data_IF_862060552458
#
_entry.id   IF_862060552458
#
_cell.length_a   1.000
_cell.length_b   1.000
_cell.length_c   1.000
_cell.angle_alpha   90.00
_cell.angle_beta   90.00
_cell.angle_gamma   90.00
#
_symmetry.space_group_name_H-M   'P 1'
#
loop_
_entity.id
_entity.type
_entity.pdbx_description
1 polymer ?
#
# COMPACT_ATOMS: atom_id res chain seq x y z
N UNK A 1 -8.97 23.38 -23.89
CA UNK A 1 -8.81 23.23 -22.23
C UNK A 1 -7.34 22.54 -21.77
N UNK A 2 -7.15 23.44 -20.75
CA UNK A 2 -5.84 22.69 -19.68
C UNK A 2 -5.94 20.99 -19.82
N UNK A 3 -4.78 20.49 -19.29
CA UNK A 3 -4.57 19.30 -19.23
C UNK A 3 -4.58 18.67 -18.02
N UNK A 4 -5.32 18.20 -17.35
CA UNK A 4 -5.28 18.07 -15.87
C UNK A 4 -5.47 16.20 -15.67
N UNK A 5 -3.59 15.67 -15.33
CA UNK A 5 -3.52 14.28 -15.38
C UNK A 5 -4.07 14.16 -13.81
N UNK A 6 -5.11 12.97 -13.69
CA UNK A 6 -5.20 12.25 -12.19
C UNK A 6 -5.12 10.56 -12.20
N UNK A 7 -4.72 10.29 -10.85
CA UNK A 7 -4.45 9.04 -10.69
C UNK A 7 -5.02 8.56 -9.33
N UNK A 8 -5.41 7.22 -9.47
CA UNK A 8 -6.00 6.51 -7.93
C UNK A 8 -5.37 6.78 -6.74
N UNK A 9 -5.51 7.67 -5.18
CA UNK A 9 -5.05 7.34 -4.38
C UNK A 9 -4.78 6.28 -3.55
N UNK A 10 -3.26 6.13 -2.86
CA UNK A 10 -3.01 4.87 -2.59
C UNK A 10 -1.92 5.08 -1.17
N UNK A 11 -2.76 5.56 -0.11
CA UNK A 11 -1.89 6.28 1.01
C UNK A 11 -0.83 7.23 0.40
N UNK A 12 0.39 7.02 1.20
CA UNK A 12 1.12 7.98 1.15
C UNK A 12 1.82 7.87 -0.33
N UNK A 13 1.97 7.03 -0.81
CA UNK A 13 2.32 6.82 -2.54
C UNK A 13 1.92 7.63 -3.63
N UNK A 14 1.17 8.39 -3.06
CA UNK A 14 0.29 9.44 -4.25
C UNK A 14 1.26 10.57 -3.98
N UNK A 15 1.80 10.80 -2.83
CA UNK A 15 3.34 11.86 -2.95
C UNK A 15 4.61 11.61 -3.76
N UNK A 16 5.32 10.34 -4.16
CA UNK A 16 6.04 9.81 -4.82
C UNK A 16 5.20 10.37 -6.71
N UNK A 17 4.81 9.25 -6.75
CA UNK A 17 3.83 9.43 -7.96
C UNK A 17 3.52 10.69 -8.38
N UNK A 18 2.83 11.49 -7.79
CA UNK A 18 2.29 12.99 -8.14
C UNK A 18 3.73 13.77 -8.56
N UNK A 19 4.98 13.79 -7.59
CA UNK A 19 6.20 14.00 -7.88
C UNK A 19 6.80 13.72 -9.70
N UNK A 20 6.60 12.45 -9.85
CA UNK A 20 6.95 11.66 -11.05
C UNK A 20 6.55 12.48 -12.30
N UNK A 21 4.95 12.07 -11.98
CA UNK A 21 4.31 12.68 -12.44
C UNK A 21 4.33 14.38 -13.69
N UNK A 22 4.86 14.96 -12.39
CA UNK A 22 4.74 16.46 -12.66
C UNK A 22 6.40 16.61 -13.08
N UNK A 23 7.12 15.51 -12.84
CA UNK A 23 8.41 15.52 -13.84
C UNK A 23 8.49 15.40 -15.12
N UNK A 24 7.63 13.90 -15.23
CA UNK A 24 7.44 14.10 -16.63
C UNK A 24 6.77 14.85 -17.63
N UNK A 25 5.39 15.20 -17.21
CA UNK A 25 4.52 15.57 -17.95
C UNK A 25 4.44 17.60 -17.43
N UNK A 26 5.32 17.96 -17.92
CA UNK A 26 5.97 19.70 -17.52
C UNK A 26 4.51 20.87 -17.74
N UNK A 27 3.78 20.35 -19.02
CA UNK A 27 2.80 21.11 -19.60
C UNK A 27 1.38 20.71 -19.19
N UNK A 28 1.26 19.76 -18.07
CA UNK A 28 0.03 19.18 -17.41
C UNK A 28 -0.04 19.75 -15.94
N UNK A 29 -1.58 20.00 -15.16
CA UNK A 29 -1.32 19.77 -13.99
C UNK A 29 -1.56 18.44 -13.67
N UNK A 30 -0.61 18.67 -12.76
CA UNK A 30 -0.93 17.18 -12.27
C UNK A 30 -1.43 16.98 -10.88
N UNK A 31 -2.62 16.11 -10.35
CA UNK A 31 -3.09 16.26 -9.29
C UNK A 31 -3.53 14.93 -8.67
N UNK A 32 -3.00 14.14 -7.39
CA UNK A 32 -3.66 12.92 -7.12
C UNK A 32 -5.02 13.10 -6.86
N UNK A 33 -5.98 11.76 -6.99
CA UNK A 33 -7.17 11.84 -7.03
C UNK A 33 -7.40 12.18 -5.56
N UNK A 34 -9.22 12.43 -5.25
CA UNK A 34 -8.91 12.84 -3.68
C UNK A 34 -8.81 11.53 -2.67
N UNK A 35 -8.61 11.60 -1.25
CA UNK A 35 -8.07 10.76 -0.33
C UNK A 35 -9.36 9.87 -0.19
N UNK A 36 -9.10 8.76 -0.01
CA UNK A 36 -10.28 7.39 -0.70
C UNK A 36 -10.67 7.69 0.91
N UNK A 37 -12.40 7.64 1.11
CA UNK A 37 -13.51 8.04 1.56
C UNK A 37 -14.52 7.22 1.29
N UNK A 38 -15.88 7.00 2.22
CA UNK A 38 -16.82 6.11 2.23
C UNK A 38 -17.72 6.72 0.64
N UNK A 39 -17.68 7.62 0.82
CA UNK A 39 -18.13 8.25 -0.65
C UNK A 39 -17.47 7.36 -2.02
N UNK A 40 -16.05 7.83 -2.05
CA UNK A 40 -15.50 7.20 -2.86
C UNK A 40 -15.61 5.53 -3.57
N UNK A 41 -16.10 4.78 -2.06
CA UNK A 41 -16.40 3.40 -2.19
C UNK A 41 -17.69 3.00 -3.03
N UNK A 42 -19.24 4.17 -2.02
CA UNK A 42 -20.08 4.19 -2.50
C UNK A 42 -20.38 4.15 -3.74
N UNK A 43 -19.66 5.23 -4.79
CA UNK A 43 -19.30 5.80 -6.08
C UNK A 43 -18.95 4.70 -6.45
N UNK A 44 -17.84 4.01 -6.26
CA UNK A 44 -17.54 2.82 -7.45
C UNK A 44 -18.08 1.52 -7.24
N UNK A 45 -18.60 1.36 -5.95
CA UNK A 45 -19.72 -0.27 -5.86
C UNK A 45 -20.91 -0.02 -6.80
N UNK A 46 -21.56 1.27 -6.67
CA UNK A 46 -22.37 1.60 -7.31
C UNK A 46 -22.55 0.99 -8.98
N UNK A 47 -21.61 1.44 -9.66
CA UNK A 47 -21.12 1.34 -11.09
C UNK A 47 -20.00 -0.18 -11.17
N UNK A 48 -19.90 -0.85 -10.48
CA UNK A 48 -18.68 -1.50 -10.48
C UNK A 48 -19.78 -3.23 -10.77
N UNK A 49 -19.09 -4.10 -11.21
CA UNK A 49 -19.92 -5.22 -11.57
C UNK A 49 -19.35 -5.73 -10.11
N UNK A 50 -20.55 -6.86 -9.57
CA UNK A 50 -20.80 -7.37 -8.66
C UNK A 50 -19.24 -8.00 -7.40
N UNK A 51 -19.01 -8.98 -8.47
CA UNK A 51 -17.86 -9.98 -7.97
C UNK A 51 -16.23 -8.90 -8.89
N UNK A 52 -16.24 -7.89 -8.62
CA UNK A 52 -14.72 -7.50 -8.66
C UNK A 52 -14.76 -7.15 -7.09
N UNK A 53 -13.07 -7.21 -6.61
CA UNK A 53 -12.32 -6.89 -5.46
C UNK A 53 -13.00 -5.41 -5.10
N UNK A 54 -12.63 -5.24 -3.82
CA UNK A 54 -12.95 -3.83 -3.07
C UNK A 54 -11.94 -2.44 -3.66
N UNK A 55 -10.53 -3.02 -4.07
CA UNK A 55 -9.46 -2.43 -5.00
C UNK A 55 -10.05 -1.41 -6.07
N UNK A 56 -10.40 -2.48 -6.81
CA UNK A 56 -11.31 -2.17 -8.27
C UNK A 56 -12.59 -1.06 -7.93
N UNK A 57 -13.37 -1.11 -7.30
CA UNK A 57 -14.63 -0.28 -6.38
C UNK A 57 -14.24 0.83 -6.01
N UNK A 58 -12.53 1.00 -4.89
CA UNK A 58 -12.09 2.16 -4.77
C UNK A 58 -11.35 2.84 -6.18
N UNK A 59 -10.86 2.19 -6.84
CA UNK A 59 -10.28 3.21 -8.15
C UNK A 59 -11.46 3.91 -9.03
N UNK A 60 -12.07 2.75 -9.18
CA UNK A 60 -13.42 3.42 -9.98
C UNK A 60 -13.65 4.58 -9.23
N UNK A 61 -14.54 4.81 -7.91
CA UNK A 61 -15.32 5.79 -7.59
C UNK A 61 -14.06 7.12 -6.82
N UNK A 62 -12.75 6.65 -6.98
CA UNK A 62 -11.97 7.55 -7.06
C UNK A 62 -11.55 8.25 -8.48
N UNK A 63 -11.57 7.40 -9.51
CA UNK A 63 -11.71 7.81 -11.02
C UNK A 63 -12.52 8.72 -11.72
N UNK A 64 -14.06 9.22 -10.39
CA UNK A 64 -15.71 9.34 -11.09
C UNK A 64 -14.77 10.66 -9.94
N UNK A 65 -14.29 10.40 -8.67
CA UNK A 65 -14.02 11.66 -7.77
C UNK A 65 -13.03 13.11 -8.91
N UNK A 66 -12.00 12.63 -9.32
CA UNK A 66 -11.38 12.75 -9.97
C UNK A 66 -11.92 13.95 -10.93
N UNK A 67 -12.67 13.29 -12.17
CA UNK A 67 -12.95 13.75 -13.39
C UNK A 67 -14.40 15.04 -12.80
N UNK A 68 -14.82 14.51 -12.05
CA UNK A 68 -16.01 15.30 -11.23
C UNK A 68 -14.41 16.54 -10.94
N UNK A 69 -13.62 16.23 -10.47
CA UNK A 69 -13.20 18.00 -10.06
C UNK A 69 -11.98 18.52 -11.40
N UNK A 70 -12.47 17.62 -12.26
CA UNK A 70 -11.98 18.64 -13.81
C UNK A 70 -10.64 17.77 -14.48
N UNK A 71 -10.69 16.15 -13.71
CA UNK A 71 -9.39 15.71 -14.47
C UNK A 71 -10.14 15.47 -15.87
N UNK A 72 -9.24 15.38 -16.81
CA UNK A 72 -9.26 14.82 -18.55
C UNK A 72 -8.14 13.90 -18.90
N UNK A 73 -7.43 13.78 -18.07
CA UNK A 73 -6.40 12.39 -18.30
C UNK A 73 -6.29 11.87 -17.10
N UNK A 74 -6.76 10.26 -17.51
CA UNK A 74 -6.58 8.98 -16.14
C UNK A 74 -5.38 8.41 -16.44
N UNK A 75 -4.86 8.18 -15.25
CA UNK A 75 -3.84 7.28 -15.40
C UNK A 75 -3.72 5.92 -14.42
N UNK A 76 -3.58 5.03 -14.65
CA UNK A 76 -3.91 3.56 -13.90
C UNK A 76 -2.23 3.07 -14.32
N UNK A 77 -1.94 1.92 -13.07
CA UNK A 77 -0.33 0.89 -13.28
C UNK A 77 -1.57 -0.20 -13.04
N UNK A 78 -1.10 -1.60 -13.68
CA UNK A 78 -1.59 -2.38 -13.85
C UNK A 78 -0.86 -3.45 -12.55
N UNK A 79 -1.41 -4.49 -12.35
CA UNK A 79 -1.00 -5.33 -11.47
C UNK A 79 -0.61 -6.75 -11.74
N UNK A 80 -0.06 -7.58 -10.99
CA UNK A 80 0.10 -9.01 -10.89
C UNK A 80 -0.68 -9.86 -11.47
N UNK A 81 -2.03 -9.60 -10.75
CA UNK A 81 -3.25 -10.70 -10.77
C UNK A 81 -4.13 -10.19 -11.71
N UNK A 82 -5.87 -10.05 -11.54
CA UNK A 82 -6.19 -9.26 -12.24
C UNK A 82 -6.71 -7.80 -12.46
N UNK A 83 -6.33 -7.29 -11.62
CA UNK A 83 -5.81 -5.74 -12.13
C UNK A 83 -5.52 -4.97 -12.71
N UNK A 84 -4.71 -6.50 -13.15
CA UNK A 84 -3.83 -5.77 -14.92
C UNK A 84 -4.88 -5.67 -15.71
N UNK A 85 -6.00 -6.01 -15.66
CA UNK A 85 -7.37 -5.74 -16.88
C UNK A 85 -8.24 -4.79 -16.00
N UNK A 86 -8.20 -3.97 -14.82
CA UNK A 86 -9.06 -2.99 -14.19
C UNK A 86 -9.13 -1.88 -15.19
N UNK A 87 -7.95 -1.38 -16.12
CA UNK A 87 -7.84 -0.20 -16.48
C UNK A 87 -9.00 -0.26 -17.74
N UNK A 88 -8.94 -1.36 -18.67
CA UNK A 88 -9.81 -1.79 -19.73
C UNK A 88 -11.86 -1.36 -19.17
N UNK A 89 -11.83 -1.92 -18.41
CA UNK A 89 -13.12 -2.16 -17.54
C UNK A 89 -13.77 -1.09 -17.03
N UNK A 90 -12.40 -0.29 -16.24
CA UNK A 90 -13.15 0.88 -15.67
C UNK A 90 -13.12 2.19 -16.36
N UNK A 91 -12.28 1.75 -17.81
CA UNK A 91 -12.55 2.98 -18.54
C UNK A 91 -13.71 2.67 -19.32
N UNK A 92 -14.47 1.82 -19.92
CA UNK A 92 -15.43 1.75 -20.35
C UNK A 92 -16.68 2.07 -19.83
N UNK A 93 -16.86 1.89 -18.72
CA UNK A 93 -17.82 2.43 -17.41
C UNK A 93 -17.97 3.73 -17.26
N UNK A 94 -16.60 4.41 -17.32
CA UNK A 94 -16.59 6.22 -16.93
C UNK A 94 -16.91 6.68 -18.78
N UNK A 95 -16.40 6.06 -19.70
CA UNK A 95 -17.22 6.44 -20.97
C UNK A 95 -19.24 6.24 -21.29
N UNK A 96 -19.67 4.68 -20.85
CA UNK A 96 -20.76 4.77 -20.38
C UNK A 96 -21.73 5.86 -19.40
N UNK A 97 -20.67 6.12 -18.40
CA UNK A 97 -21.40 7.23 -17.85
C UNK A 97 -21.18 8.73 -18.57
N UNK A 98 -20.54 8.55 -19.60
CA UNK A 98 -20.78 10.04 -20.30
C UNK A 98 -19.58 10.97 -20.31
N UNK A 99 -18.29 10.34 -19.26
CA UNK A 99 -17.26 11.36 -18.89
C UNK A 99 -16.36 11.36 -20.51
N UNK A 100 -15.91 12.30 -20.93
CA UNK A 100 -15.15 12.30 -21.99
C UNK A 100 -13.26 12.96 -21.26
N UNK A 101 -12.92 12.21 -21.52
CA UNK A 101 -11.12 11.68 -21.12
C UNK A 101 -10.33 10.96 -21.61
N UNK A 102 -9.06 11.01 -21.63
CA UNK A 102 -7.88 10.01 -22.27
C UNK A 102 -7.80 9.40 -20.76
N UNK A 103 -7.58 7.94 -21.45
CA UNK A 103 -6.59 6.94 -20.25
C UNK A 103 -5.64 6.34 -20.69
N UNK A 104 -4.47 5.97 -19.57
CA UNK A 104 -3.27 6.39 -19.73
C UNK A 104 -3.12 4.87 -18.80
N UNK A 105 -2.83 3.63 -19.52
CA UNK A 105 -2.54 2.67 -18.92
C UNK A 105 -0.73 2.59 -19.26
N UNK A 106 -0.42 2.49 -17.58
CA UNK A 106 0.89 2.42 -17.21
C UNK A 106 1.25 1.19 -16.80
N UNK A 107 1.72 0.10 -17.27
CA UNK A 107 2.05 -1.48 -17.01
C UNK A 107 1.46 -2.51 -17.06
N UNK A 108 0.57 -2.88 -18.46
CA UNK A 108 0.30 -3.64 -18.58
C UNK A 108 0.76 -4.66 -18.99
N UNK A 109 2.25 -5.03 -18.05
CA UNK A 109 3.22 -5.99 -18.10
C UNK A 109 4.61 -5.76 -18.08
N UNK A 110 5.98 -6.63 -18.27
CA UNK A 110 7.27 -6.44 -17.97
C UNK A 110 7.12 -5.28 -17.85
N UNK A 111 7.74 -4.45 -16.63
CA UNK A 111 8.00 -3.62 -16.88
C UNK A 111 9.41 -3.10 -17.72
N UNK A 112 9.56 -1.98 -18.98
CA UNK A 112 10.50 -2.11 -19.64
C UNK A 112 10.69 -0.42 -19.78
N UNK A 113 11.41 0.00 -19.00
CA UNK A 113 11.84 1.18 -18.96
C UNK A 113 11.98 2.43 -20.49
N UNK A 114 12.16 1.33 -21.59
CA UNK A 114 12.17 2.10 -23.16
C UNK A 114 10.72 2.32 -23.23
N UNK A 115 9.46 1.22 -22.81
CA UNK A 115 8.46 1.22 -23.66
C UNK A 115 7.75 2.41 -22.60
N UNK A 116 8.05 2.07 -21.28
CA UNK A 116 7.48 3.50 -20.04
C UNK A 116 7.59 5.09 -20.82
N UNK A 117 8.91 4.71 -21.26
CA UNK A 117 9.49 6.39 -21.76
C UNK A 117 9.05 6.81 -23.26
N UNK A 118 8.73 5.89 -24.17
CA UNK A 118 7.85 6.20 -25.43
C UNK A 118 6.38 6.37 -25.01
N UNK A 119 5.51 5.54 -23.90
CA UNK A 119 4.34 6.06 -23.67
C UNK A 119 4.21 7.10 -23.12
N UNK A 120 5.41 7.89 -22.29
CA UNK A 120 5.25 8.99 -21.76
C UNK A 120 5.67 9.85 -22.82
N UNK A 121 6.44 9.88 -24.25
CA UNK A 121 6.45 10.70 -25.15
C UNK A 121 5.16 10.72 -25.84
N UNK A 122 4.52 9.75 -26.30
CA UNK A 122 3.40 9.67 -26.50
C UNK A 122 2.28 10.71 -26.15
N UNK A 123 2.26 10.76 -24.59
CA UNK A 123 1.38 11.57 -23.87
C UNK A 123 1.89 13.06 -23.36
N UNK A 124 2.87 13.41 -24.69
CA UNK A 124 2.96 14.50 -24.50
C UNK A 124 4.56 15.00 -23.38
N UNK A 125 5.25 13.62 -22.65
CA UNK A 125 6.60 14.07 -22.25
C UNK A 125 7.52 14.78 -23.39
N UNK A 126 8.34 16.03 -22.97
CA UNK A 126 9.35 16.29 -23.18
C UNK A 126 10.71 16.06 -22.93
N UNK A 127 10.60 15.08 -22.03
CA UNK A 127 12.05 14.90 -21.20
C UNK A 127 13.02 14.02 -22.30
N UNK A 128 14.52 14.74 -22.29
CA UNK A 128 15.41 13.59 -23.12
C UNK A 128 15.62 12.43 -22.20
N UNK A 129 15.58 10.82 -22.81
CA UNK A 129 15.95 9.76 -22.03
C UNK A 129 16.69 9.42 -21.06
N UNK A 130 17.84 10.47 -21.22
CA UNK A 130 18.93 10.65 -19.67
C UNK A 130 18.15 11.38 -18.31
N UNK A 131 17.31 12.46 -18.62
CA UNK A 131 16.27 13.37 -17.99
C UNK A 131 15.46 12.37 -17.28
N UNK A 132 14.65 11.78 -18.29
CA UNK A 132 13.43 10.69 -17.59
C UNK A 132 14.23 9.63 -16.57
N UNK A 133 15.11 8.44 -16.58
CA UNK A 133 16.16 7.52 -16.08
C UNK A 133 16.44 8.56 -14.88
N UNK A 134 17.13 9.88 -14.82
CA UNK A 134 17.27 10.32 -13.74
C UNK A 134 16.14 11.07 -12.83
N UNK A 135 14.85 11.18 -13.14
CA UNK A 135 13.97 11.40 -12.64
C UNK A 135 12.86 9.90 -12.09
N UNK A 136 13.02 8.95 -12.93
CA UNK A 136 12.52 8.01 -12.05
C UNK A 136 13.73 7.21 -10.69
N UNK A 137 15.34 7.46 -11.03
CA UNK A 137 16.07 7.50 -9.92
C UNK A 137 15.51 8.00 -8.75
N UNK A 138 15.39 9.30 -8.88
CA UNK A 138 14.96 10.42 -8.08
C UNK A 138 14.02 10.08 -7.46
N UNK A 139 13.10 9.16 -8.00
CA UNK A 139 11.42 8.67 -7.15
C UNK A 139 11.68 7.47 -6.52
N UNK A 140 12.73 6.61 -7.31
CA UNK A 140 13.15 5.04 -6.44
C UNK A 140 13.79 5.78 -4.88
N UNK A 141 14.45 6.49 -5.27
CA UNK A 141 15.41 6.97 -4.04
C UNK A 141 13.98 7.60 -2.85
N UNK A 142 13.10 8.38 -3.23
CA UNK A 142 12.03 9.24 -2.35
C UNK A 142 11.17 8.55 -2.17
N UNK A 143 10.86 7.09 -2.85
CA UNK A 143 9.84 6.11 -2.21
C UNK A 143 10.37 4.94 -0.86
N UNK A 144 12.04 4.75 -1.40
CA UNK A 144 12.67 4.14 -0.28
C UNK A 144 12.99 5.18 1.00
N UNK A 145 13.25 6.05 0.77
CA UNK A 145 13.49 7.27 2.23
C UNK A 145 11.90 7.30 2.78
N UNK A 146 10.73 7.13 2.19
CA UNK A 146 9.13 7.48 2.99
C UNK A 146 9.30 6.01 3.06
N UNK A 147 9.48 4.52 2.53
CA UNK A 147 9.57 3.54 3.38
C UNK A 147 10.18 3.02 4.32
N UNK A 148 11.16 3.72 4.50
CA UNK A 148 12.01 3.86 6.16
C UNK A 148 11.67 4.76 7.09
N UNK A 149 11.49 5.83 6.66
CA UNK A 149 10.70 6.57 7.77
C UNK A 149 9.73 6.12 8.22
N UNK A 150 8.44 5.34 7.59
CA UNK A 150 6.96 4.75 7.70
C UNK A 150 7.52 3.69 8.62
N UNK A 151 8.60 2.85 8.06
CA UNK A 151 8.68 1.72 9.04
C UNK A 151 8.97 1.66 10.11
N UNK A 152 10.43 2.87 10.60
CA UNK A 152 10.50 3.40 12.30
C UNK A 152 9.28 4.12 12.28
N UNK A 153 8.43 4.53 11.80
CA UNK A 153 7.32 5.28 12.47
C UNK A 153 6.18 4.23 13.06
N UNK A 154 6.23 2.91 12.17
CA UNK A 154 5.33 1.81 12.68
C UNK A 154 5.88 1.09 13.57
N UNK A 155 7.20 0.84 13.76
CA UNK A 155 7.82 0.70 15.35
C UNK A 155 7.69 1.54 16.64
N UNK A 156 7.26 2.66 16.62
CA UNK A 156 7.44 3.42 17.39
C UNK A 156 6.15 4.72 17.98
N UNK A 157 4.62 4.58 16.52
CA UNK A 157 3.52 5.24 16.96
C UNK A 157 3.05 4.48 18.18
N UNK A 158 2.10 5.12 18.71
CA UNK A 158 1.62 4.44 20.35
C UNK A 158 2.51 4.28 21.45
N UNK A 159 3.73 4.72 21.27
CA UNK A 159 4.37 4.73 22.68
C UNK A 159 4.89 6.32 22.90
N UNK A 160 4.82 6.93 21.98
CA UNK A 160 5.18 8.52 22.04
C UNK A 160 4.34 9.06 23.90
N UNK A 161 5.17 10.01 23.90
CA UNK A 161 5.49 10.82 25.57
C UNK A 161 4.16 11.57 25.20
N UNK A 162 4.38 12.38 24.15
CA UNK A 162 3.39 13.26 23.11
C UNK A 162 2.89 12.86 22.65
N UNK A 163 1.16 12.66 23.21
CA UNK A 163 0.14 12.45 21.62
C UNK A 163 0.38 13.23 20.28
N UNK A 164 0.38 11.78 19.79
CA UNK A 164 -0.15 12.28 17.78
C UNK A 164 1.33 13.24 17.41
N UNK A 165 2.44 12.72 18.08
CA UNK A 165 3.93 13.27 17.46
C UNK A 165 3.96 12.80 16.43
N UNK A 166 4.35 11.56 16.29
CA UNK A 166 4.40 10.73 15.06
C UNK A 166 4.22 11.47 13.97
N UNK A 167 2.65 11.43 14.01
CA UNK A 167 1.45 11.72 12.82
C UNK A 167 1.86 13.55 12.42
N UNK A 168 2.04 14.11 13.39
CA UNK A 168 2.00 15.31 13.03
C UNK A 168 3.62 15.70 12.59
N UNK A 169 4.42 14.92 12.69
CA UNK A 169 5.74 15.41 12.28
C UNK A 169 5.90 14.55 10.80
N UNK A 170 4.88 13.44 10.64
CA UNK A 170 5.09 12.86 9.50
C UNK A 170 4.30 13.22 8.37
N UNK A 171 3.34 14.22 8.87
CA UNK A 171 2.51 15.41 8.23
C UNK A 171 3.07 15.93 7.54
N UNK A 172 4.47 16.77 8.29
CA UNK A 172 5.38 17.82 7.92
C UNK A 172 6.12 17.19 6.69
N UNK A 173 6.89 15.99 7.25
CA UNK A 173 7.61 14.77 6.34
C UNK A 173 6.94 15.16 4.71
N UNK A 174 6.02 14.40 4.97
CA UNK A 174 5.10 14.08 3.28
C UNK A 174 5.24 15.53 2.60
N UNK A 175 4.78 16.70 3.46
CA UNK A 175 4.61 18.52 3.12
C UNK A 175 5.74 18.75 2.26
N UNK A 176 7.01 18.48 3.16
CA UNK A 176 8.11 18.78 2.37
C UNK A 176 8.57 18.17 1.66
N UNK A 177 8.63 16.10 1.84
CA UNK A 177 8.89 15.67 0.75
C UNK A 177 8.50 15.51 -0.91
N UNK A 178 7.43 17.05 -1.12
CA UNK A 178 6.82 17.24 -2.57
C UNK A 178 7.87 18.12 -3.07
N UNK A 179 8.30 18.90 -2.09
CA UNK A 179 9.44 19.73 -2.25
C UNK A 179 10.69 19.39 -3.16
N UNK A 180 11.13 18.25 -3.12
CA UNK A 180 12.55 17.68 -2.95
C UNK A 180 12.49 17.67 -4.89
N UNK A 181 13.16 18.68 -5.76
CA UNK A 181 13.85 18.30 -7.24
C UNK A 181 14.65 18.07 -7.43
N UNK A 182 15.43 17.27 -6.73
CA UNK A 182 16.94 16.42 -6.80
C UNK A 182 17.29 15.84 -5.65
N UNK A 183 18.63 15.05 -5.67
CA UNK A 183 18.91 14.23 -4.92
C UNK A 183 19.38 14.28 -3.64
N UNK A 184 20.10 16.28 -3.85
CA UNK A 184 20.22 17.23 -2.71
C UNK A 184 19.32 17.28 -1.68
N UNK A 185 18.48 18.03 -2.60
CA UNK A 185 17.20 18.31 -1.50
C UNK A 185 17.16 17.02 -1.02
N UNK A 186 16.68 15.95 -1.69
CA UNK A 186 15.89 14.52 -1.13
C UNK A 186 16.77 14.11 0.29
N UNK A 187 17.80 14.18 0.00
CA UNK A 187 19.23 13.68 0.98
C UNK A 187 19.14 14.88 2.26
N UNK A 188 18.67 15.97 1.49
CA UNK A 188 18.74 17.00 3.19
C UNK A 188 17.46 16.86 4.01
N UNK A 189 15.88 16.46 3.21
CA UNK A 189 15.25 16.07 3.42
C UNK A 189 15.35 14.83 4.68
N UNK A 190 15.45 13.74 3.95
CA UNK A 190 15.88 12.66 4.60
C UNK A 190 16.46 12.90 6.33
N UNK A 191 17.78 13.28 6.10
CA UNK A 191 18.89 13.59 6.89
C UNK A 191 17.96 14.31 8.09
N UNK A 192 17.14 15.40 8.01
CA UNK A 192 16.49 16.16 8.80
C UNK A 192 15.61 15.24 9.38
N UNK A 193 14.30 15.15 9.02
CA UNK A 193 13.74 14.00 9.58
C UNK A 193 13.99 12.73 10.47
N UNK A 194 15.33 12.04 9.70
CA UNK A 194 15.59 10.95 10.32
C UNK A 194 16.08 11.63 11.88
N UNK A 195 16.80 12.57 11.73
CA UNK A 195 17.25 13.10 12.86
C UNK A 195 16.09 13.04 13.71
N UNK A 196 14.89 14.09 13.27
CA UNK A 196 13.56 14.73 14.17
C UNK A 196 12.90 13.65 14.37
N UNK A 197 12.94 12.50 13.67
CA UNK A 197 11.86 11.02 14.24
C UNK A 197 13.04 10.52 15.18
N UNK A 198 13.83 10.40 15.65
CA UNK A 198 14.83 10.11 16.27
C UNK A 198 15.16 10.77 17.44
N UNK A 199 14.56 12.09 17.55
CA UNK A 199 14.62 12.97 18.81
C UNK A 199 13.43 12.60 19.40
N UNK A 200 12.04 12.28 18.97
CA UNK A 200 10.87 12.01 19.35
C UNK A 200 11.04 11.21 20.76
N UNK A 201 10.47 11.15 22.15
CA UNK A 201 10.44 10.86 23.49
C UNK A 201 9.39 9.31 23.04
N UNK A 202 9.45 8.34 23.58
CA UNK A 202 8.55 7.16 23.48
C UNK A 202 9.12 6.49 24.60
N UNK A 203 7.83 5.90 25.08
CA UNK A 203 8.04 4.81 26.06
C UNK A 203 7.58 3.73 25.89
N UNK A 204 8.74 2.95 25.12
CA UNK A 204 7.84 1.35 24.65
C UNK A 204 8.40 0.32 26.07
N UNK A 205 8.50 -0.77 26.34
CA UNK A 205 8.12 -1.90 26.57
C UNK A 205 9.32 -2.84 26.49
N UNK A 206 10.05 -3.19 26.77
CA UNK A 206 10.53 -4.20 26.32
C UNK A 206 10.20 -5.49 25.74
N UNK A 207 8.95 -5.79 26.63
CA UNK A 207 8.24 -7.01 26.46
C UNK A 207 6.82 -6.51 25.45
N UNK A 208 6.68 -5.44 24.82
CA UNK A 208 5.46 -5.26 23.91
C UNK A 208 5.11 -6.12 22.90
N UNK A 209 3.47 -6.22 22.78
CA UNK A 209 3.21 -7.13 21.77
C UNK A 209 3.82 -6.81 20.33
N UNK A 210 3.88 -7.79 19.77
CA UNK A 210 4.32 -7.48 18.15
C UNK A 210 3.50 -8.26 16.93
N UNK A 211 2.72 -7.77 16.30
CA UNK A 211 1.92 -8.18 15.00
C UNK A 211 2.35 -7.76 14.27
N UNK A 212 2.42 -8.89 12.82
CA UNK A 212 2.69 -9.01 11.63
C UNK A 212 1.34 -8.50 10.82
N UNK A 213 1.83 -7.44 10.13
CA UNK A 213 0.62 -7.30 8.43
C UNK A 213 1.17 -7.97 7.19
N UNK A 214 0.17 -9.04 6.97
CA UNK A 214 0.50 -9.81 5.48
C UNK A 214 -0.68 -9.82 4.66
N UNK A 215 -1.20 -9.66 3.25
CA UNK A 215 -2.30 -9.68 3.05
C UNK A 215 -1.91 -8.99 1.29
N UNK A 216 -3.10 -8.69 0.85
CA UNK A 216 -3.45 -7.99 -0.47
C UNK A 216 -2.50 -6.83 -0.21
N UNK A 217 -1.78 -6.01 -1.44
CA UNK A 217 -1.29 -5.18 -1.61
C UNK A 217 -1.97 -3.90 -1.31
N UNK A 218 -2.95 -3.81 -2.25
CA UNK A 218 -4.15 -2.17 -1.72
C UNK A 218 -4.76 -2.04 -0.07
N UNK A 219 -4.89 -3.54 0.05
CA UNK A 219 -5.57 -3.81 1.60
C UNK A 219 -4.46 -3.19 2.71
N UNK A 220 -3.12 -3.85 2.54
CA UNK A 220 -1.82 -2.43 3.31
C UNK A 220 -1.62 -1.73 2.88
N UNK A 221 -1.78 -1.19 2.15
CA UNK A 221 -1.19 0.30 1.62
C UNK A 221 -2.17 1.28 1.65
N UNK A 222 -3.47 1.37 1.32
CA UNK A 222 -3.98 2.25 1.85
C UNK A 222 -4.91 2.22 2.56
N UNK A 223 -4.84 2.58 4.37
CA UNK A 223 -5.17 2.59 5.18
C UNK A 223 -6.80 2.71 5.35
N UNK A 224 -7.31 3.68 4.77
CA UNK A 224 -9.04 3.49 4.25
C UNK A 224 -9.55 1.89 4.16
N UNK A 225 -9.16 1.57 3.13
CA UNK A 225 -9.46 0.43 2.89
C UNK A 225 -9.44 -1.12 4.41
N UNK A 226 -8.71 -0.65 4.69
CA UNK A 226 -8.03 -1.71 5.90
C UNK A 226 -8.90 -1.18 7.44
N UNK A 227 -9.41 -0.19 7.08
CA UNK A 227 -10.37 0.93 8.29
C UNK A 227 -9.27 1.23 9.13
N UNK A 228 -8.00 1.80 8.95
CA UNK A 228 -6.87 1.82 9.61
C UNK A 228 -6.60 0.88 10.69
N UNK A 229 -6.22 -0.01 10.36
CA UNK A 229 -5.85 -0.77 10.86
C UNK A 229 -4.42 -0.67 12.08
N UNK A 230 -4.13 -0.27 11.08
CA UNK A 230 -2.08 -0.16 11.72
C UNK A 230 -2.40 1.26 12.97
N UNK A 231 -3.20 1.85 12.51
CA UNK A 231 -3.75 2.69 13.74
C UNK A 231 -4.38 2.50 15.28
N UNK A 232 -5.28 1.73 14.70
CA UNK A 232 -6.09 1.09 16.11
C UNK A 232 -4.89 -0.15 16.67
N UNK A 233 -4.05 -0.53 15.87
CA UNK A 233 -3.16 -1.44 17.03
C UNK A 233 -1.80 -0.55 17.77
N UNK A 234 -1.88 0.58 17.24
CA UNK A 234 -0.89 1.95 17.98
C UNK A 234 -1.87 2.35 19.14
N UNK A 235 -3.02 2.51 18.85
CA UNK A 235 -3.55 2.79 20.36
C UNK A 235 -3.08 2.14 21.01
N UNK A 236 -3.25 0.60 21.12
CA UNK A 236 -3.02 -0.58 21.66
C UNK A 236 -1.58 -0.59 22.22
N UNK A 237 -0.68 0.31 21.91
CA UNK A 237 0.95 0.05 22.46
C UNK A 237 1.45 -1.54 21.46
N UNK A 238 1.06 -1.66 20.46
CA UNK A 238 1.47 -2.67 19.83
C UNK A 238 2.05 -2.18 18.75
N UNK A 239 3.55 -3.20 18.53
CA UNK A 239 4.12 -2.77 17.41
C UNK A 239 3.84 -3.75 16.33
N UNK A 240 3.85 -3.08 15.17
CA UNK A 240 3.22 -3.29 13.82
C UNK A 240 4.50 -3.37 12.72
N UNK A 241 4.83 -4.35 12.41
CA UNK A 241 5.30 -4.96 11.48
C UNK A 241 4.71 -5.40 9.97
N UNK A 242 5.02 -4.23 9.20
CA UNK A 242 4.41 -4.85 7.46
C UNK A 242 5.48 -4.56 6.49
N UNK A 243 5.59 -5.38 6.02
CA UNK A 243 6.83 -5.89 4.58
C UNK A 243 6.11 -5.65 3.05
N UNK A 244 5.31 -5.54 3.46
CA UNK A 244 5.05 -5.12 1.93
C UNK A 244 4.89 -3.81 1.79
N UNK A 245 5.76 -2.92 0.49
CA UNK A 245 6.26 -1.74 0.69
C UNK A 245 5.90 -1.38 -1.01
N UNK A 246 5.81 -0.26 -1.46
CA UNK A 246 6.24 0.06 -3.17
C UNK A 246 7.51 -0.33 -3.80
N UNK A 247 8.39 0.04 -2.68
CA UNK A 247 10.02 -0.13 -3.11
C UNK A 247 10.26 -1.76 -3.04
N UNK A 248 9.74 -2.97 -1.85
CA UNK A 248 9.76 -4.23 -1.98
C UNK A 248 9.07 -4.93 -3.38
N UNK A 249 7.50 -4.06 -3.90
CA UNK A 249 6.95 -4.35 -4.63
C UNK A 249 7.97 -4.31 -6.22
N UNK A 250 8.78 -3.18 -6.18
CA UNK A 250 8.71 -2.23 -7.66
C UNK A 250 10.25 -3.37 -7.84
N UNK A 251 11.23 -3.75 -6.78
CA UNK A 251 12.17 -3.74 -6.71
C UNK A 251 13.15 -5.28 -6.28
N UNK A 252 12.11 -5.91 -5.62
CA UNK A 252 12.25 -6.57 -4.32
C UNK A 252 12.30 -7.90 -4.75
N UNK A 253 10.59 -8.16 -4.99
CA UNK A 253 9.56 -8.92 -5.31
C UNK A 253 10.02 -10.17 -5.85
N UNK A 254 10.84 -9.67 -7.13
CA UNK A 254 11.14 -10.90 -8.18
C UNK A 254 11.68 -12.05 -7.57
N UNK A 255 12.88 -11.19 -6.94
CA UNK A 255 14.16 -11.98 -6.23
C UNK A 255 14.06 -12.78 -5.41
N UNK A 256 13.12 -11.97 -4.44
CA UNK A 256 12.50 -12.64 -3.03
C UNK A 256 11.98 -13.66 -3.07
N UNK A 257 11.08 -13.97 -3.75
CA UNK A 257 9.94 -14.76 -4.39
C UNK A 257 10.82 -16.94 -4.40
N UNK A 258 11.64 -16.41 -5.11
CA UNK A 258 11.86 -17.62 -5.41
C UNK A 258 13.03 -18.00 -4.01
N UNK A 259 13.44 -17.21 -3.26
CA UNK A 259 13.50 -17.47 -2.14
C UNK A 259 12.62 -18.26 -0.89
N UNK A 260 11.63 -17.28 -1.06
CA UNK A 260 10.62 -17.26 0.28
C UNK A 260 9.78 -18.64 -0.53
N UNK A 261 9.73 -19.36 -1.68
CA UNK A 261 9.52 -20.46 -2.22
C UNK A 261 10.33 -21.60 -1.34
N UNK A 262 11.70 -21.51 -1.51
CA UNK A 262 12.47 -22.39 -0.55
C UNK A 262 12.51 -22.43 0.70
N UNK A 263 12.44 -21.48 1.29
CA UNK A 263 12.43 -21.14 2.93
C UNK A 263 10.98 -22.09 3.41
N UNK A 264 10.01 -21.52 2.50
CA UNK A 264 8.18 -21.87 2.77
C UNK A 264 7.79 -23.28 1.72
N UNK A 265 8.81 -24.35 1.47
CA UNK A 265 8.83 -25.27 0.84
C UNK A 265 7.80 -26.05 1.49
N UNK A 266 7.92 -26.29 2.92
CA UNK A 266 6.82 -27.18 3.78
C UNK A 266 5.19 -26.97 3.52
N UNK A 267 5.46 -25.61 3.32
CA UNK A 267 4.04 -24.94 3.44
C UNK A 267 3.40 -24.70 1.80
N UNK A 268 4.41 -23.94 0.75
CA UNK A 268 4.15 -23.75 -0.42
C UNK A 268 5.36 -24.67 -1.17
N UNK A 269 4.43 -25.27 -1.55
CA UNK A 269 4.84 -26.14 -3.33
C UNK A 269 5.34 -25.18 -4.35
N UNK A 270 4.47 -24.19 -4.90
CA UNK A 270 4.40 -23.45 -6.40
C UNK A 270 4.12 -22.32 -5.33
N UNK A 271 4.49 -21.37 -6.40
CA UNK A 271 3.86 -20.14 -6.42
C UNK A 271 2.63 -19.90 -6.64
N UNK A 272 1.93 -19.34 -5.74
CA UNK A 272 0.59 -19.02 -5.70
C UNK A 272 -0.47 -17.64 -6.36
N UNK A 273 0.63 -17.10 -7.38
CA UNK A 273 0.09 -15.77 -7.69
C UNK A 273 0.06 -14.31 -6.77
N UNK A 274 0.35 -13.31 -7.32
CA UNK A 274 0.23 -12.07 -6.64
C UNK A 274 1.25 -12.20 -5.60
N UNK A 275 0.18 -11.76 -4.05
CA UNK A 275 0.91 -11.79 -3.23
C UNK A 275 0.76 -12.35 -1.95
N UNK A 276 -0.08 -13.50 -2.03
CA UNK A 276 -0.47 -15.41 -1.59
C UNK A 276 0.92 -15.46 -1.45
N UNK A 277 1.58 -15.83 -2.35
CA UNK A 277 3.33 -16.60 -1.80
C UNK A 277 3.83 -15.71 -0.81
N UNK A 278 3.76 -14.27 -0.68
CA UNK A 278 4.79 -13.54 -0.33
C UNK A 278 3.80 -13.22 1.49
N UNK A 279 2.55 -13.37 1.41
CA UNK A 279 2.08 -13.38 2.51
C UNK A 279 2.55 -15.02 3.51
N UNK A 280 2.30 -15.94 2.88
CA UNK A 280 2.54 -17.27 3.57
C UNK A 280 4.12 -17.65 4.06
N UNK A 281 4.85 -16.94 3.01
CA UNK A 281 6.38 -17.03 3.37
C UNK A 281 6.61 -15.64 4.39
N UNK A 282 6.13 -14.92 5.11
CA UNK A 282 6.06 -13.51 5.31
C UNK A 282 5.88 -14.13 6.87
N UNK A 283 4.61 -14.76 7.10
CA UNK A 283 3.75 -14.91 7.97
C UNK A 283 4.82 -16.22 8.60
N UNK A 284 5.29 -17.12 8.26
CA UNK A 284 6.21 -17.80 8.83
C UNK A 284 7.50 -17.48 9.14
N UNK A 285 8.56 -16.51 8.47
CA UNK A 285 9.36 -15.36 8.82
C UNK A 285 9.09 -15.17 10.04
N UNK A 286 7.58 -14.33 10.59
CA UNK A 286 7.16 -13.50 11.78
C UNK A 286 6.82 -14.62 12.61
N UNK A 287 6.55 -15.69 12.36
CA UNK A 287 6.25 -16.80 13.49
C UNK A 287 7.79 -17.63 14.14
N UNK A 288 8.72 -17.56 13.12
CA UNK A 288 10.05 -17.71 13.03
C UNK A 288 11.11 -16.60 14.16
N UNK A 289 10.34 -15.35 13.96
CA UNK A 289 10.99 -14.68 14.69
C UNK A 289 10.29 -14.19 15.86
N UNK A 290 9.24 -15.00 16.79
CA UNK A 290 8.77 -15.01 18.03
C UNK A 290 7.72 -14.17 18.01
N UNK A 291 6.83 -13.65 16.36
CA UNK A 291 5.51 -12.94 16.92
C UNK A 291 4.51 -12.68 17.58
N UNK A 292 3.58 -11.99 18.30
CA UNK A 292 2.45 -12.67 19.18
C UNK A 292 1.11 -13.16 18.27
N UNK A 293 1.57 -12.16 17.16
CA UNK A 293 0.28 -12.70 15.91
C UNK A 293 0.34 -11.97 14.87
N UNK A 294 -0.10 -12.42 13.14
CA UNK A 294 -0.40 -11.77 12.69
C UNK A 294 -1.82 -11.33 12.06
N UNK A 295 -2.35 -10.30 11.79
CA UNK A 295 -3.20 -10.21 10.98
C UNK A 295 -3.26 -10.42 9.18
N UNK A 296 -4.16 -11.16 8.70
CA UNK A 296 -4.07 -11.54 6.81
C UNK A 296 -5.03 -10.43 6.77
N UNK A 297 -4.72 -9.54 5.62
CA UNK A 297 -5.56 -8.66 5.23
C UNK A 297 -6.15 -8.59 3.73
N UNK A 298 -7.42 -9.52 3.30
CA UNK A 298 -7.55 -9.05 2.06
C UNK A 298 -8.81 -8.32 1.36
N UNK A 299 -9.11 -8.52 0.20
CA UNK A 299 -10.57 -8.06 0.07
C UNK A 299 -11.26 -9.57 -0.34
N UNK A 300 -12.81 -9.52 -0.43
CA UNK A 300 -13.24 -10.72 -0.40
C UNK A 300 -13.10 -11.12 -2.01
N UNK A 301 -12.95 -12.17 -2.37
CA UNK A 301 -12.88 -12.45 -3.06
C UNK A 301 -11.70 -12.55 -4.10
N UNK A 302 -10.30 -12.52 -3.01
CA UNK A 302 -8.96 -12.22 -3.78
C UNK A 302 -8.79 -13.54 -3.84
N UNK A 303 -8.40 -14.20 -4.95
CA UNK A 303 -7.75 -15.51 -5.10
C UNK A 303 -6.22 -15.88 -4.54
N UNK A 304 -5.10 -15.32 -4.59
CA UNK A 304 -3.87 -15.29 -4.45
C UNK A 304 -3.95 -15.51 -2.57
N UNK A 305 -5.11 -14.31 -2.21
CA UNK A 305 -4.59 -14.37 -0.58
C UNK A 305 -5.91 -15.61 0.24
N UNK A 306 -6.97 -16.10 -0.50
CA UNK A 306 -7.95 -17.15 -0.38
C UNK A 306 -7.38 -18.45 -0.56
N UNK A 307 -6.29 -18.25 -1.66
CA UNK A 307 -5.34 -19.71 -1.87
C UNK A 307 -3.92 -19.87 -0.70
N UNK A 308 -3.95 -18.73 -0.22
CA UNK A 308 -2.99 -18.29 1.18
C UNK A 308 -3.32 -19.43 2.68
N UNK A 309 -4.55 -18.96 2.55
CA UNK A 309 -4.84 -19.01 3.95
C UNK A 309 -5.47 -20.93 4.39
N UNK A 310 -5.51 -21.61 3.82
CA UNK A 310 -4.80 -23.00 4.30
C UNK A 310 -3.27 -23.38 4.85
N UNK A 311 -2.42 -22.49 4.34
CA UNK A 311 -1.08 -23.10 4.22
C UNK A 311 -0.81 -21.77 5.70
N UNK A 312 -1.61 -20.72 5.76
CA UNK A 312 -1.32 -19.51 6.61
C UNK A 312 -2.10 -21.05 8.43
N UNK A 313 -3.10 -21.04 8.15
CA UNK A 313 -3.57 -22.26 8.74
C UNK A 313 -2.14 -23.38 9.58
N UNK A 314 -2.37 -23.94 8.86
CA UNK A 314 -0.86 -24.83 8.89
C UNK A 314 0.43 -24.08 9.73
N UNK A 315 0.91 -23.40 9.41
CA UNK A 315 1.66 -22.36 10.18
C UNK A 315 1.53 -21.85 11.52
N UNK A 316 -0.33 -21.29 11.48
CA UNK A 316 -0.57 -21.18 12.96
C UNK A 316 -0.39 -22.45 13.86
N UNK A 317 -0.93 -23.83 13.46
CA UNK A 317 -0.93 -25.14 14.01
C UNK A 317 0.81 -25.63 14.38
N UNK A 318 1.49 -25.36 13.75
CA UNK A 318 3.09 -25.55 13.81
C UNK A 318 3.97 -24.80 14.93
N UNK A 319 3.23 -23.10 14.44
CA UNK A 319 3.76 -22.39 15.67
C UNK A 319 3.22 -21.99 16.54
N UNK A 320 2.27 -22.05 16.94
CA UNK A 320 0.85 -21.91 17.84
C UNK A 320 0.62 -20.05 18.12
N UNK A 321 1.11 -19.28 16.70
CA UNK A 321 0.84 -17.92 16.45
C UNK A 321 0.05 -17.57 15.84
N UNK A 322 -1.10 -17.40 16.67
CA UNK A 322 -2.48 -16.73 16.23
C UNK A 322 -2.32 -15.73 14.74
N UNK A 323 -3.18 -16.18 13.96
CA UNK A 323 -4.09 -15.32 12.65
C UNK A 323 -4.85 -14.98 12.73
N UNK A 324 -5.12 -13.72 12.69
CA UNK A 324 -6.66 -13.08 12.36
C UNK A 324 -6.83 -12.88 10.93
N UNK A 325 -7.82 -13.05 10.37
CA UNK A 325 -8.10 -13.13 9.18
C UNK A 325 -9.35 -12.00 8.77
N UNK A 326 -8.75 -11.13 8.04
CA UNK A 326 -10.11 -10.22 7.30
C UNK A 326 -10.32 -10.27 6.37
N UNK A 327 -11.60 -9.83 5.65
CA UNK A 327 -11.90 -9.64 4.38
C UNK A 327 -12.97 -8.97 3.78
N UNK A 328 -12.37 -7.95 3.50
CA UNK A 328 -13.21 -6.63 3.21
C UNK A 328 -14.17 -6.32 1.76
N UNK A 329 -14.81 -6.37 1.93
CA UNK A 329 -15.77 -5.69 0.74
C UNK A 329 -16.94 -4.39 1.15
N UNK A 330 -18.01 -3.78 0.30
CA UNK A 330 -18.40 -2.39 0.79
C UNK A 330 -19.61 -2.90 1.80
N UNK A 331 -19.42 -4.19 2.15
CA UNK A 331 -20.51 -4.32 3.54
C UNK A 331 -19.56 -4.43 4.77
N UNK A 332 -18.51 -4.23 4.55
CA UNK A 332 -17.78 -4.76 5.87
C UNK A 332 -17.99 -3.41 7.23
N UNK A 333 -18.34 -3.93 8.33
CA UNK A 333 -18.38 -2.48 9.23
C UNK A 333 -17.60 -2.76 9.83
N UNK A 334 -16.79 -1.47 10.72
CA UNK A 334 -15.76 -0.45 11.55
C UNK A 334 -15.94 -1.31 12.07
N UNK A 335 -17.38 -1.53 12.83
CA UNK A 335 -17.40 -1.81 14.39
C UNK A 335 -17.02 -3.35 14.30
N UNK A 336 -17.76 -3.85 13.66
CA UNK A 336 -17.27 -5.43 13.65
C UNK A 336 -15.56 -5.87 13.41
N UNK A 337 -15.58 -4.62 12.77
CA UNK A 337 -13.26 -4.77 12.51
C UNK A 337 -12.69 -4.69 14.26
N UNK A 338 -13.50 -3.43 14.65
CA UNK A 338 -12.90 -3.23 16.34
C UNK A 338 -12.96 -4.76 17.02
N UNK A 339 -14.13 -4.74 17.35
CA UNK A 339 -14.80 -5.95 18.48
C UNK A 339 -13.55 -6.95 17.65
N UNK A 340 -13.61 -7.36 16.31
CA UNK A 340 -12.63 -8.54 16.35
C UNK A 340 -10.83 -8.52 16.83
N UNK A 341 -10.52 -6.64 16.47
CA UNK A 341 -9.57 -6.65 16.37
C UNK A 341 -9.28 -6.71 18.16
N UNK A 342 -10.27 -6.33 19.47
CA UNK A 342 -10.16 -5.97 20.57
C UNK A 342 -10.03 -7.76 21.05
N UNK A 343 -10.90 -8.60 20.42
CA UNK A 343 -10.81 -9.89 21.00
C UNK A 343 -9.71 -10.55 20.50
N UNK A 344 -8.73 -10.27 19.44
CA UNK A 344 -7.74 -10.99 18.88
C UNK A 344 -6.65 -10.39 20.12
N UNK A 345 -6.63 -8.78 20.40
CA UNK A 345 -5.69 -8.41 21.33
C UNK A 345 -6.33 -9.43 22.80
N UNK A 346 -6.65 -9.30 23.33
CA UNK A 346 -7.27 -10.25 24.30
C UNK A 346 -6.53 -11.39 24.09
N UNK A 347 -7.05 -12.09 23.08
CA UNK A 347 -6.07 -13.71 22.95
C UNK A 347 -4.70 -13.67 23.29
N UNK A 348 -4.10 -12.51 22.16
CA UNK A 348 -2.65 -12.75 22.26
C UNK A 348 -2.07 -12.25 23.33
N UNK A 349 -2.51 -11.23 24.95
CA UNK A 349 -2.22 -10.97 25.93
C UNK A 349 -2.46 -12.46 26.89
N UNK A 350 -3.68 -12.95 26.85
CA UNK A 350 -3.89 -14.36 27.49
C UNK A 350 -2.73 -15.50 27.44
N UNK A 351 -2.11 -15.29 25.91
CA UNK A 351 -1.57 -16.57 25.56
C UNK A 351 0.19 -16.11 25.75
N UNK A 352 0.45 -14.86 25.96
CA UNK A 352 1.55 -14.20 26.54
C UNK A 352 1.98 -14.52 27.81
N UNK A 353 0.69 -14.21 28.67
CA UNK A 353 1.00 -14.59 29.89
C UNK A 353 1.40 -16.06 30.83
N UNK A 354 0.71 -16.75 29.64
CA UNK A 354 0.98 -18.46 29.66
C UNK A 354 2.02 -19.02 29.43
N UNK A 355 3.21 -18.55 28.63
CA UNK A 355 4.06 -18.48 27.96
C UNK A 355 5.16 -18.19 29.32
N UNK A 356 4.92 -16.89 29.76
CA UNK A 356 5.90 -16.72 30.99
C UNK A 356 5.32 -17.35 32.57
#
# INVERSE_FOLDING_TARGET
MDKIISFPHIGNYHVPIECLLKFIFTDCTVQAAPPITKKTLELGSKYSPDFVCAPFKYNLGNFIEALDEGANILLQAGGGCRYRYYGEVQEQILKDLGYNFEFIQIFSGNINLVTLYKTCRKYGSRLAFHQFIYYILLIIRMIRIMDKIESNIREKIGFEVKENSFENLHKKFLKELKTAKNFHSLNAINRKYRRQFGQLKINKPENCLKVGLVGELYSLMEPFSSFFIEKELAKNKIVVSRYTTLSYLLFEKSFKDRKFLKEAKKYLKFHIGADGTTSVAKSLMLARQGYDGVIHLKPFGCTPEVNAMPMLQNITKDYKMPILYFSFDSQTSETGIKTRLEAFYDMIIMRKEKIL
#
